data_IF_427157722774
#
_entry.id   IF_427157722774
#
_cell.length_a   1.000
_cell.length_b   1.000
_cell.length_c   1.000
_cell.angle_alpha   90.00
_cell.angle_beta   90.00
_cell.angle_gamma   90.00
#
_symmetry.space_group_name_H-M   'P 1'
#
loop_
_entity.id
_entity.type
_entity.pdbx_description
1 polymer ?
#
# COMPACT_ATOMS: atom_id res chain seq x y z
N UNK A 1 31.52 -2.99 -3.98
CA UNK A 1 30.68 -2.25 -3.54
C UNK A 1 29.17 -3.05 -2.66
N UNK A 2 29.47 -3.85 -2.00
CA UNK A 2 28.61 -4.44 -1.04
C UNK A 2 28.95 -4.00 0.49
N UNK A 3 30.14 -4.08 0.81
CA UNK A 3 31.11 -3.40 2.09
C UNK A 3 29.98 -2.18 2.89
N UNK A 4 29.63 -1.02 2.21
CA UNK A 4 29.46 0.42 2.77
C UNK A 4 27.69 -0.30 3.65
N UNK A 5 26.65 -0.95 2.36
CA UNK A 5 25.42 -1.17 3.34
C UNK A 5 25.68 -2.07 4.68
N UNK A 6 26.22 -2.82 4.75
CA UNK A 6 26.70 -4.02 6.12
C UNK A 6 26.96 -2.91 7.47
N UNK A 7 28.02 -1.96 6.78
CA UNK A 7 28.47 -1.03 7.83
C UNK A 7 27.46 0.10 8.60
N UNK A 8 26.40 0.46 7.23
CA UNK A 8 25.73 1.01 7.36
C UNK A 8 24.47 0.47 8.60
N UNK A 9 24.28 -0.74 8.07
CA UNK A 9 23.04 -1.53 8.84
C UNK A 9 23.82 -1.76 10.36
N UNK A 10 24.76 -1.56 10.35
CA UNK A 10 25.86 -2.33 11.92
C UNK A 10 25.37 -1.34 12.71
N UNK A 11 26.01 0.11 12.06
CA UNK A 11 26.12 1.34 13.12
C UNK A 11 24.22 1.93 13.19
N UNK A 12 23.57 1.83 12.23
CA UNK A 12 21.57 1.84 12.62
C UNK A 12 21.25 0.94 13.90
N UNK A 13 21.85 -0.20 13.95
CA UNK A 13 21.49 -1.00 15.26
C UNK A 13 21.97 -0.85 16.31
N UNK A 14 23.59 -0.05 16.25
CA UNK A 14 24.32 0.61 17.37
C UNK A 14 22.87 1.60 17.86
N UNK A 15 22.68 2.59 16.99
CA UNK A 15 22.21 3.99 17.36
C UNK A 15 20.71 3.46 17.60
N UNK A 16 20.26 3.10 17.38
CA UNK A 16 18.54 2.60 17.19
C UNK A 16 18.32 1.72 17.99
N UNK A 17 17.25 1.73 18.75
CA UNK A 17 16.79 1.09 19.69
C UNK A 17 15.70 -0.05 18.88
N UNK A 18 15.17 0.60 17.42
CA UNK A 18 13.87 0.29 17.21
C UNK A 18 15.23 -0.74 15.72
N UNK A 19 14.44 -1.63 15.47
CA UNK A 19 14.66 -2.19 14.12
C UNK A 19 14.74 -1.67 13.14
N UNK A 20 15.75 -1.85 12.07
CA UNK A 20 15.25 -1.24 10.42
C UNK A 20 13.94 -2.05 9.58
N UNK A 21 13.23 -1.46 9.70
CA UNK A 21 12.01 -1.92 8.65
C UNK A 21 12.64 -2.77 7.50
N UNK A 22 12.78 -4.21 7.98
CA UNK A 22 12.80 -5.28 6.58
C UNK A 22 11.88 -6.67 7.07
N UNK A 23 11.35 -6.46 5.62
CA UNK A 23 10.04 -7.54 5.42
C UNK A 23 10.64 -8.82 4.83
N UNK A 24 11.90 -9.11 5.14
CA UNK A 24 12.31 -10.16 5.19
C UNK A 24 13.27 -11.02 3.40
N UNK A 25 12.64 -9.79 2.45
CA UNK A 25 12.95 -10.08 1.10
C UNK A 25 13.52 -8.88 0.76
N UNK A 26 14.17 -8.85 -0.05
CA UNK A 26 15.21 -7.35 -0.58
C UNK A 26 14.60 -6.66 -1.54
N UNK A 27 13.42 -7.21 -2.56
CA UNK A 27 12.78 -7.02 -3.54
C UNK A 27 11.57 -5.95 -2.67
N UNK A 28 11.11 -6.51 -1.41
CA UNK A 28 9.94 -6.14 -0.84
C UNK A 28 10.28 -5.16 0.10
N UNK A 29 11.47 -4.91 1.04
CA UNK A 29 11.64 -3.99 1.50
C UNK A 29 12.72 -2.46 0.48
N UNK A 30 13.03 -3.04 -0.41
CA UNK A 30 13.32 -1.83 -1.34
C UNK A 30 11.69 -0.98 -1.75
N UNK A 31 10.55 -1.71 -2.40
CA UNK A 31 9.67 -1.05 -2.57
C UNK A 31 8.70 -0.39 -1.66
N UNK A 32 8.67 -1.22 -0.32
CA UNK A 32 8.34 -0.58 0.82
C UNK A 32 9.26 0.89 1.27
N UNK A 33 10.33 0.87 1.52
CA UNK A 33 10.90 1.58 1.67
C UNK A 33 10.80 2.96 0.91
N UNK A 34 10.84 2.84 -1.00
CA UNK A 34 10.71 3.63 -1.59
C UNK A 34 9.10 4.19 -1.26
N UNK A 35 7.72 3.57 -1.45
CA UNK A 35 6.49 3.46 -1.09
C UNK A 35 6.34 4.95 0.53
N UNK A 36 7.18 3.71 1.46
CA UNK A 36 6.73 4.90 2.66
C UNK A 36 7.79 5.96 2.76
N UNK A 37 8.33 6.48 2.24
CA UNK A 37 9.19 7.84 1.79
C UNK A 37 7.73 8.62 1.52
N UNK A 38 6.75 8.58 0.47
CA UNK A 38 5.63 9.51 0.39
C UNK A 38 4.46 9.35 1.52
N UNK A 39 4.26 8.20 1.66
CA UNK A 39 3.38 8.39 2.87
C UNK A 39 3.85 9.24 3.84
N UNK A 40 5.24 8.92 4.59
CA UNK A 40 5.59 9.53 5.65
C UNK A 40 6.09 11.09 5.41
N UNK A 41 6.06 12.16 3.98
CA UNK A 41 6.38 13.17 3.87
C UNK A 41 4.94 14.11 4.26
N UNK A 42 3.98 13.40 3.22
CA UNK A 42 2.81 14.22 2.56
C UNK A 42 1.76 12.47 2.27
N UNK A 43 1.13 12.34 3.47
CA UNK A 43 0.13 11.13 3.66
C UNK A 43 -1.45 11.32 2.98
N UNK A 44 -1.42 12.61 2.77
CA UNK A 44 -2.97 13.35 2.10
C UNK A 44 -2.87 13.50 0.76
N UNK A 45 -1.36 13.67 0.63
CA UNK A 45 -1.06 13.53 -0.94
C UNK A 45 -1.43 12.27 -2.04
N UNK A 46 -1.05 11.43 -0.83
CA UNK A 46 -0.95 9.85 -1.87
C UNK A 46 -2.69 9.67 -1.72
N UNK A 47 -2.94 9.53 -0.06
CA UNK A 47 -4.26 8.97 0.37
C UNK A 47 -5.46 9.82 -0.05
N UNK A 48 -5.54 10.90 -0.32
CA UNK A 48 -6.70 11.32 -0.91
C UNK A 48 -6.81 11.00 -2.14
N UNK A 49 -6.21 11.16 -3.54
CA UNK A 49 -6.73 10.90 -4.83
C UNK A 49 -6.90 9.44 -4.68
N UNK A 50 -5.92 8.38 -4.21
CA UNK A 50 -6.23 6.54 -3.71
C UNK A 50 -7.60 6.66 -3.21
N UNK A 51 -8.36 7.65 -2.50
CA UNK A 51 -9.26 7.20 -1.83
C UNK A 51 -10.72 7.47 -2.64
N UNK A 52 -10.30 8.52 -3.36
CA UNK A 52 -11.52 8.91 -4.48
C UNK A 52 -11.34 7.87 -5.55
N UNK A 53 -10.10 7.33 -5.88
CA UNK A 53 -10.57 6.22 -7.23
C UNK A 53 -10.59 5.26 -6.59
N UNK A 54 -11.07 5.06 -5.50
CA UNK A 54 -11.38 3.65 -4.96
C UNK A 54 -12.85 3.96 -4.45
N UNK A 55 -13.58 5.03 -4.04
CA UNK A 55 -14.52 5.13 -3.47
C UNK A 55 -15.18 4.83 -5.01
N UNK A 56 -14.78 5.34 -5.96
CA UNK A 56 -15.50 5.27 -7.52
C UNK A 56 -15.51 3.76 -8.11
N UNK A 57 -14.24 3.15 -7.52
CA UNK A 57 -14.04 2.31 -8.31
C UNK A 57 -15.37 1.21 -7.28
N UNK A 58 -15.38 1.55 -6.20
CA UNK A 58 -16.65 0.66 -5.49
C UNK A 58 -18.07 0.95 -5.65
N UNK A 59 -18.39 2.15 -6.38
CA UNK A 59 -19.29 2.39 -6.62
C UNK A 59 -19.93 1.99 -7.81
N UNK A 60 -18.81 1.69 -9.10
CA UNK A 60 -19.14 0.96 -10.02
C UNK A 60 -19.86 -0.52 -9.69
N UNK A 61 -18.67 -1.32 -8.52
CA UNK A 61 -19.15 -2.46 -8.54
C UNK A 61 -20.06 -2.59 -7.74
N UNK A 62 -20.37 -1.49 -7.05
CA UNK A 62 -22.22 -1.98 -6.16
C UNK A 62 -23.05 -2.06 -7.05
N UNK A 63 -23.07 -0.60 -8.09
CA UNK A 63 -23.90 -0.32 -8.98
C UNK A 63 -24.02 -2.04 -10.13
N UNK A 64 -23.38 -2.75 -10.57
CA UNK A 64 -23.07 -3.46 -11.18
C UNK A 64 -24.13 -4.73 -10.36
N UNK A 65 -23.47 -4.79 -9.05
CA UNK A 65 -24.04 -6.11 -8.06
C UNK A 65 -25.29 -5.64 -8.01
N UNK A 66 -25.86 -4.64 -7.65
CA UNK A 66 -27.32 -4.20 -7.70
C UNK A 66 -28.23 -4.15 -9.21
N UNK A 67 -28.07 -3.83 -10.03
CA UNK A 67 -28.62 -4.46 -11.73
C UNK A 67 -28.53 -5.90 -11.88
N UNK A 68 -27.70 -6.40 -11.13
CA UNK A 68 -27.42 -8.12 -11.80
C UNK A 68 -28.62 -8.55 -10.50
N UNK A 69 -28.44 -8.06 -9.32
CA UNK A 69 -29.47 -8.90 -7.86
C UNK A 69 -30.94 -8.52 -8.42
N UNK A 70 -31.21 -6.96 -9.15
CA UNK A 70 -32.84 -6.80 -9.56
C UNK A 70 -32.66 -7.40 -10.19
N UNK A 71 -32.16 -7.61 -11.53
CA UNK A 71 -32.64 -8.79 -12.76
C UNK A 71 -32.97 -9.89 -12.26
N UNK A 72 -31.78 -10.53 -11.57
CA UNK A 72 -32.54 -11.92 -10.88
C UNK A 72 -33.59 -12.30 -10.54
N UNK A 73 -33.95 -10.68 -9.87
CA UNK A 73 -35.28 -10.87 -8.63
C UNK A 73 -36.61 -10.57 -9.76
N UNK A 74 -36.25 -9.44 -10.75
CA UNK A 74 -37.24 -9.39 -12.03
C UNK A 74 -37.57 -10.76 -13.00
N UNK A 75 -36.82 -10.96 -13.21
CA UNK A 75 -36.46 -12.48 -14.03
C UNK A 75 -36.46 -13.80 -13.76
N UNK A 76 -36.03 -13.81 -12.46
CA UNK A 76 -35.38 -15.38 -11.80
C UNK A 76 -37.00 -16.06 -11.30
N UNK A 77 -38.10 -15.42 -11.57
CA UNK A 77 -39.55 -16.18 -10.83
C UNK A 77 -40.28 -15.81 -12.22
#
# INVERSE_FOLDING_TARGET
MKSNLFELKRKMNEVYSIAPNDLGHPALTKGYRRINIYFKNMPFLVVIPASIIFAFLLYMASGYIIVRLTSILQYGF
#
